data_IF_917789299241
#
_entry.id   IF_917789299241
#
_cell.length_a   1.000
_cell.length_b   1.000
_cell.length_c   1.000
_cell.angle_alpha   90.00
_cell.angle_beta   90.00
_cell.angle_gamma   90.00
#
_symmetry.space_group_name_H-M   'P 1'
#
loop_
_entity.id
_entity.type
_entity.pdbx_description
1 polymer ?
#
# COMPACT_ATOMS: atom_id res chain seq x y z
N UNK A 1 -18.75 16.90 6.31
CA UNK A 1 -17.42 17.21 6.92
C UNK A 1 -16.32 16.50 6.13
N UNK A 2 -15.50 17.97 5.46
CA UNK A 2 -14.38 17.16 4.64
C UNK A 2 -13.00 16.89 5.92
N UNK A 3 -13.00 16.05 6.20
CA UNK A 3 -11.65 15.51 7.02
C UNK A 3 -10.39 15.57 6.30
N UNK A 4 -9.97 16.71 6.70
CA UNK A 4 -8.28 16.81 6.62
C UNK A 4 -7.44 15.90 7.00
N UNK A 5 -6.88 15.55 6.60
CA UNK A 5 -5.93 14.15 7.33
C UNK A 5 -4.22 14.79 6.77
N UNK A 6 -3.13 14.79 8.23
CA UNK A 6 -2.31 14.97 8.07
C UNK A 6 -1.38 13.84 8.10
N UNK A 7 -0.60 14.00 7.21
CA UNK A 7 0.40 12.99 6.48
C UNK A 7 1.67 12.85 7.67
N UNK A 8 1.32 13.24 9.28
CA UNK A 8 2.49 12.97 10.13
C UNK A 8 2.56 11.84 10.36
N UNK A 9 3.00 11.66 11.99
CA UNK A 9 3.39 10.61 12.82
C UNK A 9 1.95 9.76 12.81
N UNK A 10 0.62 9.95 12.88
CA UNK A 10 -0.19 9.48 12.78
C UNK A 10 -0.29 8.42 11.79
N UNK A 11 0.09 9.01 10.42
CA UNK A 11 -0.43 8.26 9.39
C UNK A 11 0.97 7.30 9.02
N UNK A 12 1.59 7.91 9.26
CA UNK A 12 3.30 7.15 8.89
C UNK A 12 3.83 6.62 10.06
N UNK A 13 4.31 5.02 9.84
CA UNK A 13 4.80 4.18 10.87
C UNK A 13 6.34 4.54 11.36
N UNK A 14 6.59 4.43 12.55
CA UNK A 14 7.44 5.05 13.05
C UNK A 14 8.95 5.40 12.41
N UNK A 15 8.97 3.33 12.21
CA UNK A 15 10.04 3.34 11.71
C UNK A 15 10.54 3.51 10.64
N UNK A 16 9.60 4.39 9.61
CA UNK A 16 10.33 4.47 8.28
C UNK A 16 11.12 5.45 8.19
N UNK A 17 12.19 4.89 7.90
CA UNK A 17 13.58 6.17 7.68
C UNK A 17 14.66 5.94 6.26
N UNK A 18 15.10 6.29 5.99
CA UNK A 18 15.92 6.60 4.78
C UNK A 18 17.82 7.05 4.94
N UNK A 19 18.41 6.34 4.50
CA UNK A 19 19.75 6.79 4.50
C UNK A 19 19.77 8.04 3.34
N UNK A 20 19.08 7.51 2.11
CA UNK A 20 19.46 8.27 1.00
C UNK A 20 18.92 10.27 1.04
N UNK A 21 19.48 11.16 1.11
CA UNK A 21 19.15 12.40 1.35
C UNK A 21 17.82 12.71 0.58
N UNK A 22 17.41 11.85 -0.74
CA UNK A 22 16.42 12.77 -2.13
C UNK A 22 15.42 11.76 -0.85
N UNK A 23 15.40 10.63 -0.51
CA UNK A 23 14.34 10.02 0.27
C UNK A 23 13.97 10.81 1.40
N UNK A 24 15.02 10.81 1.94
CA UNK A 24 14.62 11.37 3.57
C UNK A 24 14.13 12.96 3.35
N UNK A 25 14.16 14.33 2.19
CA UNK A 25 13.70 14.92 1.59
C UNK A 25 11.97 14.89 1.07
N UNK A 26 11.68 13.68 0.88
CA UNK A 26 10.88 13.53 -0.46
C UNK A 26 9.94 12.77 1.58
N UNK A 27 10.47 12.15 2.49
CA UNK A 27 9.46 11.75 3.80
C UNK A 27 9.11 12.99 4.46
N UNK A 28 10.00 14.03 4.13
CA UNK A 28 9.90 15.19 5.26
C UNK A 28 9.22 15.79 4.66
N UNK A 29 8.90 16.48 3.10
CA UNK A 29 8.03 17.04 2.45
C UNK A 29 6.21 16.13 2.97
N UNK A 30 6.93 14.78 2.47
CA UNK A 30 5.06 14.16 2.80
C UNK A 30 5.04 14.64 3.62
N UNK A 31 5.07 14.01 5.14
CA UNK A 31 4.94 14.46 6.30
C UNK A 31 3.67 15.94 6.68
N UNK A 32 4.85 17.12 5.80
CA UNK A 32 4.50 18.31 6.11
C UNK A 32 2.61 18.43 5.03
N UNK A 33 2.05 17.58 4.57
CA UNK A 33 0.96 17.73 3.57
C UNK A 33 -0.22 17.49 4.51
N UNK A 34 -1.32 17.97 4.00
CA UNK A 34 -2.61 17.91 4.72
C UNK A 34 -3.38 18.02 2.92
N UNK A 35 -4.06 16.28 3.05
CA UNK A 35 -4.52 15.73 2.13
C UNK A 35 -6.23 15.38 2.74
N UNK A 36 -7.02 15.86 1.34
CA UNK A 36 -8.71 15.40 1.47
C UNK A 36 -8.96 13.74 1.60
N UNK A 37 -9.40 13.12 2.56
CA UNK A 37 -9.87 11.54 1.60
C UNK A 37 -10.31 11.83 0.18
N UNK A 38 -10.09 11.36 -0.69
CA UNK A 38 -10.49 11.26 -1.94
C UNK A 38 -9.60 10.63 -2.81
N UNK A 39 -10.00 11.42 -4.03
CA UNK A 39 -9.37 10.49 -5.25
C UNK A 39 -8.02 11.39 -5.72
N UNK A 40 -8.65 12.75 -5.49
CA UNK A 40 -7.68 14.14 -6.02
C UNK A 40 -7.02 14.59 -4.48
N UNK A 41 -5.66 14.31 -4.65
CA UNK A 41 -4.98 14.84 -3.42
C UNK A 41 -3.02 15.06 -3.67
N UNK A 42 -2.28 14.96 -2.57
CA UNK A 42 -0.62 15.08 -2.74
C UNK A 42 -0.30 14.47 -3.90
N UNK A 43 0.82 14.55 -4.76
CA UNK A 43 1.60 13.79 -5.73
C UNK A 43 2.97 14.71 -5.62
N UNK A 44 4.00 13.85 -4.85
CA UNK A 44 5.08 14.11 -4.83
C UNK A 44 6.23 13.35 -5.54
N UNK A 45 6.91 14.27 -6.93
CA UNK A 45 7.97 13.89 -7.91
C UNK A 45 9.28 13.78 -7.88
N UNK A 46 10.57 12.71 -7.92
CA UNK A 46 11.57 12.77 -7.61
C UNK A 46 11.84 11.97 -8.56
N UNK A 47 13.73 12.33 -8.59
CA UNK A 47 14.51 11.19 -9.04
C UNK A 47 15.21 10.66 -8.54
N UNK A 48 15.30 9.12 -8.65
CA UNK A 48 16.64 8.10 -7.65
C UNK A 48 16.68 7.28 -8.67
N UNK A 49 17.78 7.21 -8.45
CA UNK A 49 18.74 6.19 -8.98
C UNK A 49 18.45 5.76 -10.95
N UNK A 50 18.49 7.08 -11.39
CA UNK A 50 18.20 7.45 -12.65
C UNK A 50 16.89 7.43 -12.82
N UNK A 51 15.92 6.64 -12.26
CA UNK A 51 14.43 6.98 -12.31
C UNK A 51 13.63 8.31 -12.07
N UNK A 52 12.28 8.26 -12.51
CA UNK A 52 11.49 8.83 -12.49
C UNK A 52 10.55 8.37 -11.41
N UNK A 53 9.84 8.85 -9.97
CA UNK A 53 9.25 7.85 -9.23
C UNK A 53 8.21 9.54 -8.74
N UNK A 54 6.85 9.06 -8.88
CA UNK A 54 6.21 9.64 -8.03
C UNK A 54 5.23 9.00 -6.68
N UNK A 55 5.20 9.80 -5.85
CA UNK A 55 4.25 9.08 -4.52
C UNK A 55 3.60 10.07 -3.98
N UNK A 56 2.10 9.31 -3.18
CA UNK A 56 1.15 10.50 -2.91
C UNK A 56 0.33 9.65 -2.40
N UNK A 57 -1.24 10.31 -2.88
CA UNK A 57 -2.47 9.55 -2.40
C UNK A 57 -3.16 8.45 -3.17
N UNK A 58 -2.38 8.19 -4.47
CA UNK A 58 -2.33 7.45 -5.90
C UNK A 58 -1.80 6.18 -5.07
N UNK A 59 -0.40 6.46 -4.85
CA UNK A 59 0.31 5.23 -4.45
C UNK A 59 1.90 5.51 -4.69
N UNK A 60 2.95 4.45 -5.12
CA UNK A 60 3.77 4.85 -5.86
C UNK A 60 3.79 4.63 -7.08
N UNK A 61 4.54 5.51 -7.99
CA UNK A 61 4.80 4.67 -9.64
C UNK A 61 5.82 5.06 -9.95
N UNK A 62 6.76 4.64 -10.58
CA UNK A 62 7.93 4.85 -11.68
C UNK A 62 7.77 5.19 -13.29
N UNK A 63 8.73 5.39 -13.50
CA UNK A 63 8.50 6.16 -15.13
C UNK A 63 10.01 5.58 -15.74
N UNK A 64 10.05 4.47 -15.84
CA UNK A 64 11.30 4.04 -17.24
C UNK A 64 11.05 4.39 -18.56
N UNK A 65 12.02 4.57 -19.27
CA UNK A 65 11.94 5.01 -20.90
C UNK A 65 11.89 3.23 -21.03
N UNK A 66 10.90 3.22 -22.58
CA UNK A 66 11.03 2.25 -23.19
C UNK A 66 12.30 1.38 -23.48
N UNK A 67 12.45 0.24 -23.34
CA UNK A 67 13.93 -0.33 -23.27
C UNK A 67 13.80 -1.79 -23.54
N UNK A 68 14.47 -2.40 -23.99
CA UNK A 68 13.89 -4.11 -23.86
C UNK A 68 15.40 -4.15 -23.32
N UNK A 69 15.07 -5.71 -22.15
CA UNK A 69 16.48 -5.75 -21.51
C UNK A 69 16.42 -7.12 -21.77
N UNK A 70 17.87 -7.23 -22.46
CA UNK A 70 18.04 -8.93 -22.58
C UNK A 70 19.40 -8.89 -21.46
N UNK A 71 19.26 -9.86 -20.73
CA UNK A 71 20.23 -10.64 -19.34
C UNK A 71 21.36 -10.96 -20.49
N UNK A 72 22.65 -11.33 -20.15
CA UNK A 72 23.54 -11.85 -20.60
C UNK A 72 23.78 -13.23 -19.89
N UNK A 73 24.74 -14.10 -20.02
CA UNK A 73 24.88 -15.20 -19.63
C UNK A 73 25.13 -15.46 -18.26
N UNK A 74 25.82 -14.34 -17.74
CA UNK A 74 25.94 -14.04 -16.11
C UNK A 74 24.77 -13.67 -15.49
N UNK A 75 24.08 -12.92 -16.38
CA UNK A 75 22.54 -12.03 -15.71
C UNK A 75 21.55 -12.74 -16.03
N UNK A 76 21.04 -12.20 -14.63
CA UNK A 76 19.82 -13.20 -14.30
C UNK A 76 18.56 -12.05 -14.23
N UNK A 77 16.96 -11.46 -15.12
CA UNK A 77 16.50 -10.88 -14.44
C UNK A 77 14.74 -11.46 -13.54
N UNK A 78 15.10 -10.70 -12.63
CA UNK A 78 14.20 -10.90 -11.20
C UNK A 78 13.55 -10.18 -11.12
N UNK A 79 11.83 -10.76 -11.50
CA UNK A 79 10.79 -10.20 -10.72
C UNK A 79 10.31 -10.25 -9.21
N UNK A 80 9.96 -9.20 -8.46
CA UNK A 80 9.96 -9.56 -7.28
C UNK A 80 8.29 -8.84 -7.01
N UNK A 81 7.82 -9.76 -6.37
CA UNK A 81 6.41 -9.22 -6.21
C UNK A 81 5.89 -9.61 -4.27
N UNK A 82 5.17 -8.16 -3.68
CA UNK A 82 4.82 -8.80 -2.34
C UNK A 82 3.69 -9.35 -1.91
N UNK A 83 3.41 -10.40 -1.60
CA UNK A 83 2.10 -11.17 -1.08
C UNK A 83 1.18 -10.76 -0.84
N UNK A 84 0.15 -10.23 -1.00
CA UNK A 84 -0.95 -9.44 -0.35
C UNK A 84 -0.55 -8.41 0.49
N UNK A 85 0.07 -7.49 -0.35
CA UNK A 85 0.60 -6.33 0.43
C UNK A 85 -0.28 -5.53 1.47
N UNK A 86 -1.62 -5.06 0.25
CA UNK A 86 -2.01 -4.27 1.57
C UNK A 86 -3.21 -5.15 2.81
N UNK A 87 -3.40 -6.71 2.24
CA UNK A 87 -4.27 -7.27 3.48
C UNK A 87 -2.75 -7.79 4.42
N UNK A 88 -1.70 -7.68 4.36
CA UNK A 88 -0.60 -7.85 4.86
C UNK A 88 -0.44 -6.59 5.90
N UNK A 89 -0.54 -5.77 5.82
CA UNK A 89 -0.47 -4.25 5.92
C UNK A 89 -1.21 -4.46 7.72
N UNK A 90 -2.63 -4.03 6.63
CA UNK A 90 -4.03 -3.84 7.07
C UNK A 90 -3.53 -5.12 8.81
N UNK A 91 -3.51 -6.56 8.47
CA UNK A 91 -3.10 -7.55 9.70
C UNK A 91 -1.99 -6.89 10.27
N UNK A 92 -0.88 -6.32 9.92
CA UNK A 92 0.32 -6.44 10.62
C UNK A 92 0.63 -5.29 11.31
N UNK A 93 0.18 -4.06 11.08
CA UNK A 93 0.46 -2.73 11.20
C UNK A 93 -1.23 -2.55 12.03
N UNK A 94 -2.06 -3.26 12.18
CA UNK A 94 -3.56 -2.69 13.07
C UNK A 94 -4.53 -1.95 12.03
N UNK A 95 -4.15 -1.62 10.88
CA UNK A 95 -4.87 -0.41 9.99
C UNK A 95 -6.28 -0.92 9.44
N UNK A 96 -7.47 -0.74 10.24
CA UNK A 96 -8.76 -1.07 10.58
C UNK A 96 -9.55 0.09 10.57
N UNK A 97 -11.20 0.02 10.35
CA UNK A 97 -12.13 0.43 10.21
C UNK A 97 -12.12 0.38 12.18
N UNK A 98 -12.20 1.56 12.79
CA UNK A 98 -12.18 1.10 14.44
C UNK A 98 -13.24 0.92 14.83
N UNK A 99 -14.75 1.57 14.22
CA UNK A 99 -16.00 1.29 14.70
C UNK A 99 -16.37 0.07 14.15
N UNK A 100 -15.67 -1.08 13.74
CA UNK A 100 -16.37 -2.46 13.49
C UNK A 100 -15.20 -3.11 14.81
N UNK A 101 -14.18 -2.76 14.80
CA UNK A 101 -13.50 -3.45 16.39
C UNK A 101 -12.17 -4.37 16.01
N UNK A 102 -11.54 -4.49 16.78
CA UNK A 102 -10.33 -4.99 16.26
C UNK A 102 -10.75 -6.85 15.58
N UNK A 103 -11.95 -7.48 16.16
CA UNK A 103 -12.87 -8.41 15.46
C UNK A 103 -12.27 -8.55 13.93
N UNK A 104 -12.57 -7.33 13.41
CA UNK A 104 -12.67 -7.00 11.49
C UNK A 104 -11.23 -8.00 11.33
N UNK A 105 -10.34 -7.63 12.15
CA UNK A 105 -8.80 -7.82 11.94
C UNK A 105 -8.78 -9.38 11.39
N UNK A 106 -9.64 -10.22 12.89
CA UNK A 106 -9.28 -11.61 12.99
C UNK A 106 -10.33 -12.63 11.50
N UNK A 107 -11.46 -11.92 11.30
CA UNK A 107 -11.75 -12.39 10.44
C UNK A 107 -11.30 -12.05 9.25
N UNK A 108 -10.59 -10.92 8.54
CA UNK A 108 -9.82 -10.59 7.58
C UNK A 108 -8.77 -11.56 7.32
N UNK A 109 -7.84 -11.85 8.49
CA UNK A 109 -6.38 -12.64 8.58
C UNK A 109 -7.01 -14.03 8.68
N UNK A 110 -8.06 -14.34 8.63
CA UNK A 110 -8.66 -15.94 8.64
C UNK A 110 -9.11 -16.29 7.13
N UNK A 111 -9.72 -15.19 6.33
CA UNK A 111 -9.95 -15.19 5.02
C UNK A 111 -8.00 -15.58 4.03
N UNK A 112 -7.58 -14.83 4.34
CA UNK A 112 -5.67 -14.58 4.23
C UNK A 112 -5.07 -15.27 4.26
N UNK A 113 -5.30 -16.03 5.36
CA UNK A 113 -5.03 -17.91 5.97
C UNK A 113 -5.49 -18.65 4.95
N UNK A 114 -6.84 -18.78 4.51
CA UNK A 114 -7.38 -19.51 3.51
C UNK A 114 -6.86 -19.31 2.10
N UNK A 115 -6.30 -18.46 1.97
CA UNK A 115 -6.41 -17.60 0.35
C UNK A 115 -4.87 -18.53 0.54
N UNK A 116 -3.85 -18.21 1.41
CA UNK A 116 -3.00 -19.10 1.32
C UNK A 116 -2.64 -20.42 1.34
N UNK A 117 -2.98 -20.90 1.73
CA UNK A 117 -3.82 -22.40 1.99
C UNK A 117 -4.36 -22.38 0.59
N UNK A 118 -5.48 -22.32 0.14
CA UNK A 118 -6.03 -22.75 -1.40
C UNK A 118 -4.78 -22.35 -2.50
N UNK A 119 -3.89 -21.28 -2.69
CA UNK A 119 -2.83 -21.04 -3.46
C UNK A 119 -1.16 -22.62 -3.13
N UNK A 120 -1.33 -22.62 -1.96
CA UNK A 120 -0.54 -24.03 -1.68
C UNK A 120 -0.94 -25.22 -2.05
N UNK A 121 -1.70 -25.55 -2.05
CA UNK A 121 -2.74 -26.63 -2.77
C UNK A 121 -3.01 -27.00 -3.50
N UNK A 122 -2.87 -25.71 -4.84
CA UNK A 122 -3.25 -25.62 -5.91
C UNK A 122 -4.40 -25.24 -6.32
N UNK A 123 -5.61 -25.07 -5.22
CA UNK A 123 -7.02 -24.76 -5.36
C UNK A 123 -7.32 -23.40 -6.21
N UNK A 124 -6.95 -23.45 -8.01
CA UNK A 124 -6.94 -22.02 -8.11
C UNK A 124 -8.37 -21.33 -7.93
N UNK A 125 -10.04 -21.70 -8.12
CA UNK A 125 -10.62 -21.22 -7.64
C UNK A 125 -10.75 -20.74 -6.41
N UNK A 126 -10.73 -21.28 -5.54
CA UNK A 126 -10.99 -20.96 -3.92
C UNK A 126 -9.79 -19.24 -3.79
N UNK A 127 -8.96 -19.60 -4.44
CA UNK A 127 -7.19 -18.80 -4.40
C UNK A 127 -7.66 -17.38 -5.23
N UNK A 128 -8.56 -17.16 -6.43
CA UNK A 128 -8.49 -16.24 -6.59
C UNK A 128 -10.31 -15.90 -6.68
N UNK A 129 -10.96 -16.31 -6.16
CA UNK A 129 -12.29 -16.13 -5.05
C UNK A 129 -11.70 -15.15 -3.91
N UNK A 130 -11.20 -15.29 -2.95
CA UNK A 130 -10.38 -15.20 -1.80
C UNK A 130 -9.88 -13.73 -2.27
N UNK A 131 -9.03 -13.76 -3.13
CA UNK A 131 -8.09 -12.67 -3.49
C UNK A 131 -9.03 -11.19 -3.90
N UNK A 132 -10.28 -11.90 -4.48
CA UNK A 132 -11.14 -10.36 -5.12
C UNK A 132 -11.76 -10.26 -3.77
N UNK A 133 -12.08 -11.06 -3.05
CA UNK A 133 -12.52 -10.66 -1.71
C UNK A 133 -11.62 -9.75 -0.69
N UNK A 134 -10.55 -10.10 -0.98
CA UNK A 134 -9.64 -9.23 0.23
C UNK A 134 -9.42 -7.85 -0.66
N UNK A 135 -9.16 -7.88 -1.43
CA UNK A 135 -9.17 -6.50 -2.15
C UNK A 135 -10.36 -5.62 -2.35
N UNK A 136 -11.48 -6.60 -2.53
CA UNK A 136 -12.45 -5.51 -2.96
C UNK A 136 -13.02 -4.79 -1.39
N UNK A 137 -12.39 -5.95 0.19
CA UNK A 137 -12.87 -4.79 1.10
C UNK A 137 -11.84 -4.23 1.57
N UNK A 138 -10.43 -4.20 1.16
CA UNK A 138 -9.71 -2.86 0.91
C UNK A 138 -10.20 -1.84 0.02
N UNK A 139 -10.46 -2.01 -1.08
CA UNK A 139 -10.72 -1.17 -1.80
C UNK A 139 -12.28 -0.12 -1.43
N UNK A 140 -12.74 -1.21 -0.50
CA UNK A 140 -14.08 -0.82 -0.29
C UNK A 140 -13.97 0.08 1.31
N UNK A 141 -12.75 0.20 1.78
CA UNK A 141 -12.53 1.16 2.91
C UNK A 141 -12.28 2.88 2.34
N UNK A 142 -12.12 3.15 0.82
CA UNK A 142 -12.97 4.39 0.54
C UNK A 142 -14.13 4.69 0.00
N UNK A 143 -15.08 4.02 0.25
CA UNK A 143 -16.19 4.18 -0.46
C UNK A 143 -17.44 4.50 0.61
N UNK A 144 -17.58 5.69 0.99
CA UNK A 144 -18.25 5.99 2.17
C UNK A 144 -19.91 5.30 2.25
N UNK A 145 -20.23 4.64 1.00
CA UNK A 145 -21.52 4.11 1.16
C UNK A 145 -20.90 2.72 1.34
N UNK A 146 -20.20 2.19 2.11
CA UNK A 146 -20.40 0.93 2.14
C UNK A 146 -19.35 0.82 4.22
N UNK A 147 -20.37 -0.57 4.59
CA UNK A 147 -19.81 -0.19 6.15
C UNK A 147 -18.58 -0.59 6.62
N UNK A 148 -17.32 -0.84 5.50
CA UNK A 148 -16.15 -1.01 6.28
C UNK A 148 -15.53 0.52 6.08
N UNK A 149 -16.12 1.86 5.59
CA UNK A 149 -15.99 2.60 5.05
C UNK A 149 -14.83 3.54 6.41
N UNK A 150 -13.17 3.63 5.89
CA UNK A 150 -12.40 4.07 6.81
C UNK A 150 -11.27 5.03 6.31
N UNK A 151 -11.68 6.42 5.84
CA UNK A 151 -10.51 7.06 5.04
C UNK A 151 -9.00 6.72 5.47
N UNK A 152 -9.06 7.11 6.85
CA UNK A 152 -7.85 7.03 7.62
C UNK A 152 -6.86 5.31 7.35
N UNK A 153 -7.38 4.38 7.43
CA UNK A 153 -7.35 2.96 7.60
C UNK A 153 -6.34 2.80 5.85
N UNK A 154 -7.62 3.71 5.16
CA UNK A 154 -6.90 3.51 3.67
C UNK A 154 -5.59 4.21 3.42
N UNK A 155 -5.42 5.37 4.07
CA UNK A 155 -4.56 6.43 3.96
C UNK A 155 -3.55 5.61 4.61
N UNK A 156 -3.42 4.74 5.98
CA UNK A 156 -2.32 4.80 6.41
C UNK A 156 -1.55 3.73 5.71
N UNK A 157 -2.63 2.79 5.02
CA UNK A 157 -2.28 1.74 3.89
C UNK A 157 -0.64 2.25 2.56
N UNK A 158 -2.05 3.19 1.98
CA UNK A 158 -1.21 3.23 1.02
C UNK A 158 0.08 4.63 1.16
N UNK A 159 0.39 5.41 2.14
CA UNK A 159 1.29 6.13 2.32
C UNK A 159 2.10 4.72 3.10
N UNK A 160 2.03 4.11 3.54
CA UNK A 160 2.99 3.01 4.13
C UNK A 160 3.24 2.39 3.21
N UNK A 161 2.81 1.64 2.61
CA UNK A 161 3.02 0.54 1.36
C UNK A 161 3.74 1.21 0.67
N UNK A 162 3.70 2.48 -0.23
CA UNK A 162 4.77 2.63 -1.18
C UNK A 162 6.27 3.65 -0.08
N UNK A 163 5.80 3.83 0.94
CA UNK A 163 7.12 3.83 1.86
C UNK A 163 8.05 2.71 2.65
N UNK A 164 7.38 1.40 2.46
CA UNK A 164 8.32 0.36 2.83
C UNK A 164 8.56 -0.32 1.58
N UNK A 165 8.04 0.06 0.23
CA UNK A 165 8.50 -0.09 -1.01
C UNK A 165 10.12 0.42 -1.69
N UNK A 166 10.21 1.57 -0.79
CA UNK A 166 11.38 2.55 -1.04
C UNK A 166 12.31 1.89 0.11
N UNK A 167 12.01 1.09 1.06
CA UNK A 167 12.78 1.04 2.45
C UNK A 167 13.88 -0.33 1.63
#
# INVERSE_FOLDING_TARGET
LSFLLLLDSYTILPFVKYESPILKNMLEEMKKQIVPPGRKGYEYKFIFDNLRYSVGVGGIHSVNNPEIIIPKEDEMLIDIDVASLYPSMLIQYKFYPKHLGPEFLEVYSQIREERLEAKRNGNKVKNETLKLALNGLSGNLQNEHNFCYSPFAVMQIRINGQLLLLM
#
